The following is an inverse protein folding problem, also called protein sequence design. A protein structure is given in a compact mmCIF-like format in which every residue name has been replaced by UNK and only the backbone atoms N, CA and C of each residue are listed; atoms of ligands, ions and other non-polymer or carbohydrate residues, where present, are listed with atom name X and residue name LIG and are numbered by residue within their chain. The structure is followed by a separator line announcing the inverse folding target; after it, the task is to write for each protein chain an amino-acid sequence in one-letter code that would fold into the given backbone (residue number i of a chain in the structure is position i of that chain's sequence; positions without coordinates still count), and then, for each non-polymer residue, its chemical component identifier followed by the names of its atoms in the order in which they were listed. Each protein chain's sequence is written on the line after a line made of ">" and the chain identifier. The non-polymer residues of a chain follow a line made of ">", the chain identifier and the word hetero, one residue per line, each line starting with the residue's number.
data_IF_620458728685
#
_entry.id   IF_620458728685
#
_cell.length_a   1.000
_cell.length_b   1.000
_cell.length_c   1.000
_cell.angle_alpha   90.00
_cell.angle_beta   90.00
_cell.angle_gamma   90.00
#
_symmetry.space_group_name_H-M   'P 1'
#
loop_
_entity.id
_entity.type
_entity.pdbx_description
1 polymer ?
#
# COMPACT_ATOMS: atom_id res chain seq x y z
N UNK A 1 -1.17 -31.94 9.20
CA UNK A 1 -0.49 -30.68 8.51
C UNK A 1 -0.82 -29.49 7.96
N UNK A 2 -1.00 -28.95 9.39
CA UNK A 2 -1.74 -27.44 8.52
C UNK A 2 -0.97 -26.61 8.28
N UNK A 3 -1.14 -25.70 6.86
CA UNK A 3 -0.37 -24.63 6.05
C UNK A 3 -0.12 -23.47 7.16
N UNK A 4 0.99 -23.12 7.85
CA UNK A 4 1.41 -22.57 8.76
C UNK A 4 1.23 -21.17 7.93
N UNK A 5 0.53 -20.31 8.27
CA UNK A 5 0.41 -18.77 7.93
C UNK A 5 1.80 -18.41 7.38
N UNK A 6 2.31 -18.66 6.89
CA UNK A 6 3.92 -17.81 5.77
C UNK A 6 3.57 -16.69 5.65
N UNK A 7 4.15 -15.75 6.90
CA UNK A 7 4.28 -14.30 6.91
C UNK A 7 5.03 -13.91 5.38
N UNK A 8 4.81 -12.51 4.90
CA UNK A 8 4.87 -12.47 3.28
C UNK A 8 4.61 -10.79 2.97
N UNK A 9 4.94 -9.97 2.39
CA UNK A 9 4.43 -8.67 1.77
C UNK A 9 2.68 -8.87 1.79
N UNK A 10 1.68 -7.82 2.07
CA UNK A 10 0.71 -8.12 1.76
C UNK A 10 0.33 -6.90 0.64
N UNK A 11 -0.65 -7.15 -0.75
CA UNK A 11 -1.13 -6.59 -1.27
C UNK A 11 -2.31 -6.31 -1.58
N UNK A 12 -3.11 -5.24 -1.87
CA UNK A 12 -4.32 -4.54 -2.15
C UNK A 12 -4.70 -4.11 -3.17
N UNK A 13 -5.35 -4.31 -3.92
CA UNK A 13 -5.75 -3.49 -5.05
C UNK A 13 -7.69 -2.83 -4.79
N UNK A 14 -8.42 -1.50 -5.20
CA UNK A 14 -9.45 -1.66 -5.83
C UNK A 14 -9.66 -0.77 -6.55
N UNK A 15 -10.98 -0.85 -7.24
CA UNK A 15 -11.73 0.18 -8.39
C UNK A 15 -12.44 0.33 -8.16
N UNK A 16 -13.30 1.71 -8.41
CA UNK A 16 -14.63 2.00 -8.40
C UNK A 16 -14.94 2.57 -9.88
N UNK A 17 -16.17 1.68 -10.42
CA UNK A 17 -16.70 2.13 -11.60
C UNK A 17 -17.89 3.03 -11.60
N UNK A 18 -17.99 3.42 -10.21
CA UNK A 18 -18.84 4.85 -9.79
C UNK A 18 -18.15 5.56 -9.53
N UNK A 19 -16.95 6.18 -9.54
CA UNK A 19 -15.78 7.01 -9.51
C UNK A 19 -15.72 7.55 -7.38
N UNK A 20 -16.44 6.49 -7.03
CA UNK A 20 -15.90 6.55 -5.58
C UNK A 20 -14.77 6.39 -4.75
N UNK A 21 -14.41 7.14 -3.54
CA UNK A 21 -12.93 7.18 -2.86
C UNK A 21 -12.85 6.01 -2.86
N UNK A 22 -11.36 5.43 -3.19
CA UNK A 22 -10.72 4.00 -2.76
C UNK A 22 -10.27 3.76 -1.50
N UNK A 23 -9.78 4.75 -1.00
CA UNK A 23 -8.94 4.49 -0.22
C UNK A 23 -9.76 4.47 1.32
N UNK A 24 -10.80 4.01 1.32
CA UNK A 24 -11.50 2.88 2.64
C UNK A 24 -11.23 1.91 2.35
N UNK A 25 -11.31 1.50 1.02
CA UNK A 25 -11.49 -0.06 0.98
C UNK A 25 -9.80 -0.70 0.89
N UNK A 26 -8.79 -0.07 0.67
CA UNK A 26 -7.50 -0.23 0.40
C UNK A 26 -7.06 -0.49 1.90
N UNK A 27 -7.29 0.70 2.27
CA UNK A 27 -7.00 0.93 4.05
C UNK A 27 -7.53 -0.43 4.92
N UNK A 28 -8.72 -0.77 4.60
CA UNK A 28 -9.67 -2.09 5.33
C UNK A 28 -8.74 -3.40 4.97
N UNK A 29 -8.24 -3.49 3.71
CA UNK A 29 -7.95 -4.70 2.88
C UNK A 29 -6.83 -4.41 3.20
N UNK A 30 -5.68 -3.38 3.29
CA UNK A 30 -4.34 -4.15 4.29
C UNK A 30 -4.42 -4.04 5.41
N UNK A 31 -5.44 -3.16 6.41
CA UNK A 31 -5.55 -3.57 8.05
C UNK A 31 -5.52 -5.30 8.16
N UNK A 32 -6.73 -5.73 6.91
CA UNK A 32 -6.90 -6.92 7.26
C UNK A 32 -5.46 -8.05 7.25
N UNK A 33 -4.44 -7.66 6.79
CA UNK A 33 -3.23 -8.29 6.04
C UNK A 33 -1.86 -8.09 6.73
N UNK A 34 -2.46 -6.80 7.59
CA UNK A 34 -1.18 -6.62 9.02
C UNK A 34 -0.38 -7.77 9.41
N UNK A 35 -0.93 -8.78 9.67
CA UNK A 35 0.00 -10.13 10.26
C UNK A 35 0.33 -10.71 9.04
N UNK A 36 0.76 -10.33 7.62
CA UNK A 36 1.53 -10.75 6.83
C UNK A 36 2.56 -9.77 6.66
N UNK A 37 2.53 -8.60 7.21
CA UNK A 37 3.88 -7.39 6.83
C UNK A 37 3.98 -6.77 8.14
N UNK A 38 5.27 -6.23 8.89
CA UNK A 38 5.10 -5.48 9.55
C UNK A 38 6.23 -3.97 9.79
N UNK A 39 6.95 -4.62 8.33
CA UNK A 39 8.20 -3.46 8.46
C UNK A 39 7.92 -1.95 8.33
N UNK A 40 6.58 -2.08 7.04
CA UNK A 40 6.51 -0.80 6.51
C UNK A 40 4.89 -1.22 5.40
N UNK A 41 4.31 -0.26 4.81
CA UNK A 41 2.55 0.00 4.21
C UNK A 41 3.21 1.16 3.62
N UNK A 42 2.40 0.98 3.03
CA UNK A 42 1.82 1.81 1.90
C UNK A 42 0.61 2.21 0.92
N UNK A 43 0.17 3.25 0.32
CA UNK A 43 -0.95 3.39 -0.04
C UNK A 43 -0.63 4.18 -1.60
N UNK A 44 -1.40 4.08 -2.38
CA UNK A 44 -1.08 4.73 -3.46
C UNK A 44 -2.78 4.84 -4.37
N UNK A 45 -3.16 6.26 -4.83
CA UNK A 45 -4.33 6.32 -5.33
C UNK A 45 -3.97 6.99 -6.61
N UNK A 46 -4.88 6.99 -7.54
CA UNK A 46 -4.65 7.72 -8.79
C UNK A 46 -5.87 8.81 -9.23
N UNK A 47 -5.64 9.93 -9.72
CA UNK A 47 -6.40 10.83 -10.04
C UNK A 47 -5.72 11.45 -11.33
N UNK A 48 -6.82 12.00 -11.96
CA UNK A 48 -6.41 12.86 -13.33
C UNK A 48 -5.20 12.74 -13.68
N UNK A 49 -4.36 11.78 -14.10
CA UNK A 49 -3.15 11.50 -14.18
C UNK A 49 -1.89 11.55 -13.33
N UNK A 50 -2.15 11.84 -12.29
CA UNK A 50 -1.67 11.94 -10.79
C UNK A 50 -1.12 10.60 -9.81
N UNK A 51 -0.05 10.14 -9.41
CA UNK A 51 -0.20 9.62 -8.43
C UNK A 51 -0.20 10.31 -6.89
N UNK A 52 -1.16 9.85 -6.13
CA UNK A 52 -0.90 10.14 -4.81
C UNK A 52 -0.41 8.86 -3.97
N UNK A 53 0.57 9.22 -3.26
CA UNK A 53 1.51 8.33 -2.19
C UNK A 53 1.64 8.76 -1.15
N UNK A 54 0.99 7.29 0.18
CA UNK A 54 1.64 7.74 1.47
C UNK A 54 2.10 6.12 1.76
N UNK A 55 3.33 6.66 2.67
CA UNK A 55 4.28 5.67 2.68
C UNK A 55 4.98 5.76 4.22
N UNK A 56 4.48 4.46 4.76
CA UNK A 56 5.48 4.84 6.13
C UNK A 56 5.78 3.76 6.65
N UNK A 57 7.02 3.58 7.86
CA UNK A 57 7.32 2.45 8.18
C UNK A 57 6.45 1.86 9.48
N UNK A 58 6.20 0.57 9.67
CA UNK A 58 5.95 -0.39 10.47
C UNK A 58 4.51 -0.90 10.07
N UNK A 59 3.38 -1.37 10.97
CA UNK A 59 1.70 -1.74 10.50
C UNK A 59 0.78 0.03 9.91
N UNK A 60 0.42 -0.87 9.39
CA UNK A 60 -1.12 0.08 8.82
C UNK A 60 -1.27 0.66 10.10
N UNK A 61 -1.58 1.61 11.01
CA UNK A 61 -2.30 2.52 12.01
C UNK A 61 -3.79 2.41 11.94
N UNK A 62 -3.83 2.43 13.15
CA UNK A 62 -5.40 2.48 13.85
C UNK A 62 -6.12 3.99 13.48
N UNK A 63 -6.88 4.07 12.01
CA UNK A 63 -7.39 5.44 11.68
C UNK A 63 -8.97 5.32 12.57
N UNK A 64 -9.21 6.27 12.69
CA UNK A 64 -10.50 6.26 13.60
C UNK A 64 -11.95 6.45 12.60
N UNK A 65 -13.25 5.78 12.71
CA UNK A 65 -13.67 6.05 11.64
C UNK A 65 -14.19 7.54 11.13
N UNK A 66 -13.67 8.11 11.97
CA UNK A 66 -14.41 9.58 12.00
C UNK A 66 -13.16 10.66 11.03
N UNK A 67 -12.11 10.14 10.72
CA UNK A 67 -10.54 10.61 10.36
C UNK A 67 -10.65 9.87 9.25
N UNK A 68 -11.68 8.74 8.69
CA UNK A 68 -10.96 8.43 7.48
C UNK A 68 -11.62 9.34 6.04
N UNK A 69 -12.27 10.00 6.27
CA UNK A 69 -12.31 11.03 5.50
C UNK A 69 -11.70 12.16 5.21
N UNK A 70 -10.89 12.66 6.05
CA UNK A 70 -9.68 13.15 5.78
C UNK A 70 -8.79 12.59 5.05
N UNK A 71 -8.63 11.27 4.99
CA UNK A 71 -7.66 10.82 3.56
C UNK A 71 -7.86 11.25 2.44
N UNK A 72 -9.14 11.64 2.23
CA UNK A 72 -10.10 11.97 0.98
C UNK A 72 -8.74 13.06 -0.14
N UNK A 73 -8.47 14.06 0.91
CA UNK A 73 -7.67 14.84 0.22
C UNK A 73 -6.38 14.59 0.04
N UNK A 74 -5.76 13.62 1.18
CA UNK A 74 -4.56 12.79 0.91
C UNK A 74 -4.10 11.25 -0.20
N UNK A 75 -4.87 10.98 -0.69
CA UNK A 75 -5.20 9.87 -1.26
C UNK A 75 -6.82 10.22 -2.01
N UNK A 76 -6.95 10.79 -3.09
CA UNK A 76 -8.34 10.70 -3.73
C UNK A 76 -7.90 9.86 -4.85
N UNK A 77 -9.39 9.69 -5.43
CA UNK A 77 -9.51 9.00 -6.86
C UNK A 77 -10.20 7.76 -6.73
N UNK A 78 -10.75 7.26 -7.81
CA UNK A 78 -11.28 5.77 -7.71
C UNK A 78 -10.73 4.49 -8.23
N UNK A 79 -9.39 4.59 -8.51
CA UNK A 79 -8.42 3.69 -8.23
C UNK A 79 -7.35 3.83 -7.06
N UNK A 80 -6.45 2.73 -6.87
CA UNK A 80 -5.29 2.54 -6.39
C UNK A 80 -4.94 1.28 -5.56
N UNK A 81 -3.86 1.06 -5.22
CA UNK A 81 -2.92 -0.05 -4.77
C UNK A 81 -2.72 0.12 -3.06
N UNK A 82 -2.04 -0.72 -2.92
CA UNK A 82 -1.46 -0.65 -1.61
C UNK A 82 -0.64 -2.47 -0.91
N UNK A 83 0.59 -1.83 -0.33
CA UNK A 83 1.44 -3.06 0.26
C UNK A 83 1.38 -2.88 1.78
N UNK A 84 1.68 -4.03 2.48
CA UNK A 84 2.17 -3.96 3.72
C UNK A 84 3.72 -4.96 3.83
N UNK A 85 4.49 -4.66 4.04
CA UNK A 85 5.67 -5.23 3.40
C UNK A 85 6.64 -5.77 4.95
N UNK A 86 6.89 -7.68 5.10
CA UNK A 86 7.86 -7.98 5.49
C UNK A 86 9.17 -7.91 4.95
N UNK A 87 9.95 -7.84 5.70
CA UNK A 87 11.46 -8.23 5.19
C UNK A 87 11.96 -9.16 5.61
N UNK A 88 11.84 -10.31 4.39
CA UNK A 88 12.51 -11.38 4.35
C UNK A 88 14.17 -11.86 4.39
N UNK A 89 14.24 -10.59 3.79
CA UNK A 89 15.95 -10.73 3.35
C UNK A 89 16.51 -9.16 2.99
N UNK A 90 17.57 -8.94 3.41
CA UNK A 90 18.01 -7.39 3.05
C UNK A 90 18.25 -6.46 4.40
N UNK A 91 18.98 -5.23 4.18
CA UNK A 91 19.39 -4.38 5.06
C UNK A 91 18.22 -4.36 6.00
N UNK A 92 18.40 -3.85 7.15
CA UNK A 92 17.24 -3.61 8.24
C UNK A 92 17.37 -2.30 9.00
N UNK A 93 18.23 -1.26 8.86
CA UNK A 93 18.63 0.15 8.59
C UNK A 93 17.38 0.55 7.71
N UNK A 94 17.05 1.84 9.16
CA UNK A 94 15.97 2.86 8.38
C UNK A 94 15.61 2.96 7.14
N UNK A 95 16.96 3.70 6.11
CA UNK A 95 16.99 4.38 5.04
C UNK A 95 16.59 2.80 3.96
N UNK A 96 17.16 1.59 4.08
CA UNK A 96 17.02 0.78 3.22
C UNK A 96 15.22 0.10 3.65
N UNK A 97 14.82 0.27 4.56
CA UNK A 97 13.29 0.19 5.48
C UNK A 97 12.28 0.83 4.54
N UNK A 98 13.12 1.61 4.08
CA UNK A 98 11.92 3.58 3.46
C UNK A 98 12.30 3.59 2.29
N UNK A 99 13.38 2.94 1.52
CA UNK A 99 13.59 2.52 0.17
C UNK A 99 13.08 1.74 -0.09
N UNK A 100 12.67 0.27 0.25
CA UNK A 100 12.33 -1.01 -0.26
C UNK A 100 10.74 -0.88 0.19
N UNK A 101 9.77 0.15 0.59
CA UNK A 101 8.68 0.80 0.97
C UNK A 101 7.77 1.15 -0.75
N UNK A 102 6.85 -0.38 -0.15
CA UNK A 102 6.09 -0.20 -1.82
C UNK A 102 4.58 0.65 -1.13
N UNK A 103 3.80 0.69 -2.23
CA UNK A 103 4.00 0.43 -3.97
C UNK A 103 5.44 1.61 -4.15
N UNK A 104 5.60 0.82 -5.83
CA UNK A 104 6.71 1.54 -6.26
C UNK A 104 6.25 1.94 -7.63
N UNK A 105 7.03 3.53 -7.65
CA UNK A 105 6.39 4.30 -8.92
C UNK A 105 8.02 3.96 -10.02
N UNK A 106 7.03 4.42 -11.29
CA UNK A 106 7.92 4.65 -12.62
C UNK A 106 7.36 5.55 -13.53
N UNK A 107 8.29 6.46 -14.30
CA UNK A 107 7.68 7.06 -15.47
C UNK A 107 8.57 7.25 -16.78
N UNK A 108 8.30 7.09 -17.50
CA UNK A 108 8.64 7.24 -18.96
C UNK A 108 7.92 7.60 -20.66
N UNK A 109 8.23 8.44 -20.78
CA UNK A 109 7.91 9.49 -21.81
C UNK A 109 6.11 9.30 -22.13
N UNK A 110 5.57 9.91 -20.65
CA UNK A 110 4.24 10.62 -20.63
C UNK A 110 3.40 9.30 -19.62
N UNK A 111 4.40 7.77 -20.06
CA UNK A 111 3.53 6.98 -19.09
C UNK A 111 4.13 6.52 -17.47
N UNK A 112 2.81 6.39 -16.94
CA UNK A 112 3.53 6.08 -15.16
C UNK A 112 2.59 4.83 -14.78
N UNK A 113 3.41 4.29 -14.34
CA UNK A 113 3.40 2.62 -13.74
C UNK A 113 3.64 3.12 -12.38
N UNK A 114 2.44 1.67 -11.74
CA UNK A 114 2.32 1.59 -10.03
C UNK A 114 2.51 0.47 -9.68
N UNK A 115 3.32 -0.37 -9.04
CA UNK A 115 3.31 -1.53 -8.66
C UNK A 115 3.41 -1.99 -7.36
N UNK A 116 2.89 -3.16 -7.03
CA UNK A 116 3.22 -3.44 -5.67
C UNK A 116 3.05 -4.97 -5.78
N UNK A 117 4.21 -5.57 -4.96
CA UNK A 117 4.66 -6.69 -5.04
C UNK A 117 4.57 -7.74 -3.77
N UNK A 118 4.30 -9.28 -3.99
CA UNK A 118 4.89 -10.12 -2.50
C UNK A 118 5.40 -11.34 -3.60
N UNK A 119 6.37 -11.47 -3.57
CA UNK A 119 7.38 -12.89 -3.83
C UNK A 119 8.46 -12.32 -3.83
N UNK A 120 9.46 -12.86 -4.79
CA UNK A 120 11.11 -13.02 -5.12
C UNK A 120 10.94 -13.31 -6.42
N UNK A 121 12.05 -12.60 -6.68
CA UNK A 121 12.91 -12.74 -8.02
C UNK A 121 13.82 -13.34 -8.33
#
# INVERSE_FOLDING_TARGET
>A
MGEQLKIACGVFGAVSFRKQPVFPYIYWGLRAQNHRGHQSHGFLTYLDGQFYVHKSLDLVPKIRASAIHEWFGRLPGSIGIGNVRYTTSGKTDEKSLIAGTQPVTASKDGFKVAVSFNGNV
#
